data_IF_464147144863
#
_entry.id   IF_464147144863
#
_cell.length_a   1.000
_cell.length_b   1.000
_cell.length_c   1.000
_cell.angle_alpha   90.00
_cell.angle_beta   90.00
_cell.angle_gamma   90.00
#
_symmetry.space_group_name_H-M   'P 1'
#
loop_
_entity.id
_entity.type
_entity.pdbx_description
1 polymer ?
#
# COMPACT_ATOMS: atom_id res chain seq x y z
N UNK A 1 2.50 -3.52 -23.80
CA UNK A 1 1.71 -4.74 -24.01
C UNK A 1 2.22 -5.84 -22.31
N UNK A 2 1.53 -6.27 -21.89
CA UNK A 2 -0.07 -6.47 -21.67
C UNK A 2 -0.68 -7.23 -19.99
N UNK A 3 -1.69 -5.94 -19.40
CA UNK A 3 -3.09 -6.80 -19.64
C UNK A 3 -3.62 -5.78 -19.06
N UNK A 4 -4.64 -4.80 -19.58
CA UNK A 4 -6.08 -5.70 -19.92
C UNK A 4 -6.99 -5.52 -18.38
N UNK A 5 -7.69 -4.16 -18.15
CA UNK A 5 -8.89 -4.74 -18.00
C UNK A 5 -9.76 -3.69 -18.54
N UNK A 6 -10.59 -4.26 -19.23
CA UNK A 6 -11.66 -3.78 -20.00
C UNK A 6 -12.64 -2.69 -19.06
N UNK A 7 -12.83 -1.42 -19.72
CA UNK A 7 -14.42 -1.45 -20.67
C UNK A 7 -14.44 0.42 -20.78
N UNK A 8 -13.82 -0.63 -22.49
CA UNK A 8 -14.13 0.41 -23.58
C UNK A 8 -15.67 1.47 -23.85
N UNK A 9 -15.91 2.43 -23.14
CA UNK A 9 -16.91 3.22 -23.83
C UNK A 9 -18.13 2.75 -25.17
N UNK A 10 -18.76 1.88 -25.34
CA UNK A 10 -20.17 2.27 -25.84
C UNK A 10 -21.36 2.48 -25.40
N UNK A 11 -22.04 3.62 -26.08
CA UNK A 11 -22.98 3.98 -25.59
C UNK A 11 -24.14 3.06 -25.97
N UNK A 12 -25.11 2.23 -24.94
CA UNK A 12 -26.75 2.28 -25.44
C UNK A 12 -27.56 2.94 -24.31
N UNK A 13 -28.89 3.50 -24.29
CA UNK A 13 -29.71 4.16 -23.86
C UNK A 13 -30.28 3.63 -22.66
N UNK A 14 -29.99 4.31 -21.42
CA UNK A 14 -31.26 4.43 -20.40
C UNK A 14 -32.41 4.05 -20.09
N UNK A 15 -32.88 3.20 -19.56
CA UNK A 15 -33.28 3.36 -17.68
C UNK A 15 -33.14 2.31 -17.26
N UNK A 16 -31.98 1.79 -16.36
CA UNK A 16 -32.27 1.05 -15.12
C UNK A 16 -30.98 1.60 -14.03
N UNK A 17 -30.98 2.42 -13.03
CA UNK A 17 -30.25 2.74 -12.36
C UNK A 17 -29.63 1.54 -11.25
N UNK A 18 -28.24 0.38 -12.03
CA UNK A 18 -27.52 -0.45 -11.20
C UNK A 18 -26.23 0.06 -11.66
N UNK A 19 -25.89 1.24 -10.09
CA UNK A 19 -24.68 1.72 -10.08
C UNK A 19 -23.96 0.53 -10.23
N UNK A 20 -22.74 -0.06 -10.96
CA UNK A 20 -21.84 -1.39 -10.98
C UNK A 20 -20.96 -0.53 -10.00
N UNK A 21 -20.79 -0.89 -8.76
CA UNK A 21 -19.88 -0.28 -7.95
C UNK A 21 -18.84 -1.58 -8.14
N UNK A 22 -17.80 -1.45 -9.41
CA UNK A 22 -16.63 -2.55 -9.17
C UNK A 22 -16.12 -1.87 -8.35
N UNK A 23 -15.05 -2.68 -7.54
CA UNK A 23 -14.28 -2.10 -6.09
C UNK A 23 -12.94 -2.54 -6.81
N UNK A 24 -12.45 -1.09 -7.31
CA UNK A 24 -11.05 -1.20 -7.28
C UNK A 24 -10.47 -1.96 -6.71
N UNK A 25 -9.77 -2.35 -7.90
CA UNK A 25 -8.68 -4.07 -6.93
C UNK A 25 -7.69 -3.02 -5.95
N UNK A 26 -8.21 -3.88 -4.48
CA UNK A 26 -7.30 -3.45 -3.28
C UNK A 26 -5.97 -3.47 -3.49
N UNK A 27 -5.54 -2.22 -2.90
CA UNK A 27 -4.08 -2.44 -2.64
C UNK A 27 -3.44 -3.62 -1.83
N UNK A 28 -2.16 -4.54 -2.20
CA UNK A 28 -2.04 -5.30 -1.43
C UNK A 28 -0.38 -5.30 -0.92
N UNK A 29 -0.09 -5.04 0.29
CA UNK A 29 1.04 -4.85 1.12
C UNK A 29 2.16 -5.91 1.20
N UNK A 30 3.43 -6.28 1.35
CA UNK A 30 4.17 -7.27 2.15
C UNK A 30 3.70 -6.73 3.99
N UNK A 31 3.83 -7.44 4.97
CA UNK A 31 3.54 -7.30 6.29
C UNK A 31 4.48 -8.16 7.11
N UNK A 32 4.95 -7.43 8.06
CA UNK A 32 5.66 -7.73 9.15
C UNK A 32 6.21 -6.73 10.07
N UNK A 33 6.57 -7.23 11.31
CA UNK A 33 7.15 -6.40 12.68
C UNK A 33 8.30 -7.04 12.42
N UNK A 34 9.52 -6.00 13.63
CA UNK A 34 10.25 -7.00 14.17
C UNK A 34 10.94 -5.41 14.79
N UNK A 35 11.43 -6.34 16.07
CA UNK A 35 12.27 -5.12 17.46
C UNK A 35 13.92 -5.01 17.02
N UNK A 36 14.10 -5.53 15.79
CA UNK A 36 15.70 -5.16 15.11
C UNK A 36 15.70 -3.86 14.04
N UNK A 37 16.74 -3.33 14.37
CA UNK A 37 17.30 -1.98 13.02
C UNK A 37 17.23 -2.54 11.57
N UNK A 38 17.10 -3.93 11.42
CA UNK A 38 17.11 -4.65 10.26
C UNK A 38 15.79 -4.83 9.57
N UNK A 39 15.49 -4.53 7.83
CA UNK A 39 14.26 -4.01 8.13
C UNK A 39 13.96 -5.74 7.80
N UNK A 40 12.48 -5.87 8.22
CA UNK A 40 11.94 -7.22 8.15
C UNK A 40 11.79 -8.19 7.23
N UNK A 41 11.97 -9.54 7.00
CA UNK A 41 11.34 -10.42 6.03
C UNK A 41 9.82 -10.21 6.55
N UNK A 42 9.29 -10.09 4.85
CA UNK A 42 7.69 -10.44 5.14
C UNK A 42 7.31 -11.73 5.43
N UNK A 43 6.18 -11.72 6.61
CA UNK A 43 5.50 -13.08 7.22
C UNK A 43 4.32 -13.14 6.63
N UNK A 44 3.64 -11.97 6.23
CA UNK A 44 2.33 -12.57 5.56
C UNK A 44 2.24 -11.28 4.11
N UNK A 45 1.19 -11.22 3.63
CA UNK A 45 0.33 -10.41 2.62
C UNK A 45 -0.89 -9.42 3.68
N UNK A 46 -0.98 -8.19 3.54
CA UNK A 46 -1.57 -7.28 4.05
C UNK A 46 -2.96 -6.65 3.05
N UNK A 47 -4.09 -6.74 2.58
CA UNK A 47 -5.09 -5.85 1.84
C UNK A 47 -5.51 -4.92 2.52
N UNK A 48 -4.86 -3.67 1.82
CA UNK A 48 -5.20 -2.20 2.02
C UNK A 48 -6.74 -1.47 2.47
N UNK A 49 -7.24 -1.32 3.53
CA UNK A 49 -8.15 -0.47 3.49
C UNK A 49 -8.52 1.02 3.85
N UNK A 50 -9.68 1.25 3.43
CA UNK A 50 -9.95 2.65 3.83
C UNK A 50 -8.97 3.88 2.62
N UNK A 51 -8.19 4.45 3.69
CA UNK A 51 -7.29 5.64 2.65
C UNK A 51 -5.76 5.22 2.91
N UNK A 52 -5.18 3.85 3.22
CA UNK A 52 -4.69 3.29 2.76
C UNK A 52 -3.97 3.42 1.51
N UNK A 53 -3.43 4.04 0.85
CA UNK A 53 -2.98 3.68 -0.53
C UNK A 53 -1.72 3.94 -0.69
N UNK A 54 -0.92 3.39 0.07
CA UNK A 54 0.42 2.77 -0.24
C UNK A 54 0.83 1.90 0.88
N UNK A 55 1.99 1.38 0.49
CA UNK A 55 2.90 0.32 1.05
C UNK A 55 4.18 0.58 1.44
N UNK A 56 4.31 0.87 2.90
CA UNK A 56 5.32 1.34 3.48
C UNK A 56 6.37 -0.23 3.93
N UNK A 57 7.42 0.50 4.02
CA UNK A 57 8.63 -0.43 4.36
C UNK A 57 9.61 0.68 5.39
N UNK A 58 9.60 0.00 6.63
CA UNK A 58 10.36 1.43 7.08
C UNK A 58 11.29 0.61 8.72
N UNK A 59 12.21 1.30 8.77
CA UNK A 59 13.43 1.36 9.73
C UNK A 59 13.42 2.53 10.48
N UNK A 60 13.45 2.11 11.93
CA UNK A 60 13.32 3.03 13.24
C UNK A 60 14.76 2.50 13.73
N UNK A 61 15.68 3.98 13.76
CA UNK A 61 16.81 3.69 14.50
C UNK A 61 17.18 4.60 15.90
N UNK A 62 18.29 3.67 16.67
CA UNK A 62 17.65 4.59 17.79
C UNK A 62 17.52 3.79 19.10
N UNK A 63 16.87 4.68 19.73
CA UNK A 63 16.32 4.39 21.33
C UNK A 63 15.05 3.51 20.81
N UNK A 64 14.06 3.32 19.90
CA UNK A 64 13.27 2.24 19.20
C UNK A 64 13.60 1.32 18.66
N UNK A 65 14.52 0.89 18.41
CA UNK A 65 15.09 0.01 17.04
C UNK A 65 14.25 -0.86 16.52
N UNK A 66 13.34 -0.93 15.42
CA UNK A 66 12.28 -1.58 15.11
C UNK A 66 11.98 -1.61 13.71
N UNK A 67 11.81 -2.23 13.24
CA UNK A 67 11.23 -2.31 11.61
C UNK A 67 10.49 -2.81 11.44
N UNK A 68 9.15 -2.68 9.89
CA UNK A 68 7.79 -2.96 10.06
C UNK A 68 7.73 -2.71 8.51
N UNK A 69 7.03 -3.68 8.10
CA UNK A 69 5.93 -3.72 6.51
C UNK A 69 4.60 -3.73 6.67
N UNK A 70 3.84 -2.72 6.11
CA UNK A 70 2.31 -2.19 6.48
C UNK A 70 1.41 -1.82 5.08
N UNK A 71 0.63 -2.00 5.04
CA UNK A 71 -0.44 -0.51 4.70
C UNK A 71 -0.36 0.70 5.14
N UNK A 72 -0.38 1.74 4.58
CA UNK A 72 -0.02 2.71 5.09
C UNK A 72 -1.06 4.17 4.24
N UNK A 73 -1.22 5.03 5.10
CA UNK A 73 -0.84 6.38 3.95
C UNK A 73 0.13 6.71 3.57
N UNK A 74 0.50 7.05 2.17
CA UNK A 74 1.30 8.36 1.79
C UNK A 74 1.73 8.94 2.38
N UNK A 75 1.16 9.78 2.61
CA UNK A 75 1.48 11.22 3.83
C UNK A 75 2.18 10.81 5.02
N UNK A 76 1.72 9.30 5.42
CA UNK A 76 2.30 8.66 6.73
C UNK A 76 3.51 8.35 6.13
N UNK A 77 3.40 7.58 5.32
CA UNK A 77 5.06 6.95 4.68
C UNK A 77 6.00 8.27 4.50
N UNK A 78 5.45 9.55 3.60
CA UNK A 78 6.18 10.71 3.47
C UNK A 78 7.18 11.07 4.40
N UNK A 79 5.85 11.12 5.54
CA UNK A 79 6.38 11.57 6.96
C UNK A 79 7.58 10.92 7.60
N UNK A 80 8.03 9.49 7.40
CA UNK A 80 8.83 9.07 8.08
C UNK A 80 9.75 8.86 7.30
N UNK A 81 10.26 9.41 5.58
CA UNK A 81 11.24 9.74 4.80
C UNK A 81 11.58 10.99 5.39
N UNK A 82 11.05 12.08 6.25
CA UNK A 82 10.88 13.37 6.77
C UNK A 82 11.55 13.09 8.29
N UNK A 83 11.46 12.28 8.83
CA UNK A 83 11.89 12.09 10.44
C UNK A 83 13.41 11.54 10.46
N UNK A 84 14.02 12.39 11.00
CA UNK A 84 15.59 12.25 11.32
C UNK A 84 15.48 10.71 12.62
N UNK A 85 16.08 9.83 11.83
CA UNK A 85 16.38 8.34 12.86
C UNK A 85 15.45 7.31 12.35
N UNK A 86 14.48 7.69 11.00
CA UNK A 86 13.80 6.36 10.06
C UNK A 86 14.20 6.38 8.98
N UNK A 87 14.35 5.28 8.68
CA UNK A 87 14.22 5.40 6.77
C UNK A 87 13.27 4.83 6.45
N UNK A 88 12.60 5.36 5.48
CA UNK A 88 11.55 4.59 4.98
C UNK A 88 11.39 3.98 3.41
N UNK A 89 11.13 3.42 2.72
CA UNK A 89 10.30 3.17 0.96
C UNK A 89 9.11 3.05 1.31
N UNK A 90 8.42 4.20 -0.06
CA UNK A 90 6.94 4.25 -0.32
C UNK A 90 6.84 3.90 -1.59
N UNK A 91 5.84 3.26 -1.68
CA UNK A 91 5.36 2.25 -3.18
C UNK A 91 3.79 2.42 -3.47
N UNK A 92 3.11 2.75 -4.26
CA UNK A 92 1.87 2.58 -4.76
C UNK A 92 1.18 1.03 -5.49
N UNK A 93 1.90 0.11 -5.61
CA UNK A 93 1.95 -1.08 -6.47
C UNK A 93 1.34 -2.50 -5.66
N UNK A 94 1.00 -3.47 -5.95
CA UNK A 94 1.07 -4.58 -5.20
C UNK A 94 2.60 -5.38 -4.77
N UNK A 95 2.47 -5.49 -3.39
CA UNK A 95 3.41 -6.01 -2.74
C UNK A 95 4.86 -5.71 -3.54
N UNK A 96 4.93 -4.15 -3.22
CA UNK A 96 6.03 -3.57 -3.91
C UNK A 96 7.35 -3.23 -2.48
N UNK A 97 6.36 -2.83 -1.20
CA UNK A 97 7.27 -2.58 -0.37
C UNK A 97 8.50 -3.87 0.41
#
# INVERSE_FOLDING_TARGET
LKTNCCCRHYLLLIHFHIYWFFPGESLECNYCYSSSSSLCQPTSTQTCSGNQNACGAVILTGAISSSFRQCMNMAVCQGFISTPGAFASCCSTNLCN
#
